data_IF_007556753255
#
_entry.id   IF_007556753255
#
_cell.length_a   1.000
_cell.length_b   1.000
_cell.length_c   1.000
_cell.angle_alpha   90.00
_cell.angle_beta   90.00
_cell.angle_gamma   90.00
#
_symmetry.space_group_name_H-M   'P 1'
#
loop_
_entity.id
_entity.type
_entity.pdbx_description
1 polymer ?
#
# COMPACT_ATOMS: atom_id res chain seq x y z
N UNK A 1 -40.56 25.72 17.27
CA UNK A 1 -40.50 24.37 16.23
C UNK A 1 -38.96 25.36 15.27
N UNK A 2 -38.82 26.26 15.35
CA UNK A 2 -37.88 27.12 14.51
C UNK A 2 -36.46 26.95 14.48
N UNK A 3 -35.98 26.19 16.07
CA UNK A 3 -34.93 25.95 16.30
C UNK A 3 -34.39 24.64 15.96
N UNK A 4 -34.84 24.04 15.18
CA UNK A 4 -34.11 22.29 14.72
C UNK A 4 -33.83 22.68 13.17
N UNK A 5 -34.34 23.69 12.17
CA UNK A 5 -33.95 23.61 11.14
C UNK A 5 -32.34 24.14 10.64
N UNK A 6 -31.89 25.06 11.04
CA UNK A 6 -30.11 25.26 10.95
C UNK A 6 -29.31 23.84 11.69
N UNK A 7 -29.71 23.67 12.41
CA UNK A 7 -28.98 22.41 13.35
C UNK A 7 -28.99 21.16 11.81
N UNK A 8 -30.23 20.85 11.53
CA UNK A 8 -30.26 19.59 10.61
C UNK A 8 -29.24 20.20 9.08
N UNK A 9 -29.53 21.46 8.87
CA UNK A 9 -28.38 22.06 7.74
C UNK A 9 -27.24 21.45 8.10
N UNK A 10 -26.04 22.32 9.55
CA UNK A 10 -25.15 21.77 9.22
C UNK A 10 -24.60 19.85 9.44
N UNK A 11 -26.06 19.40 9.94
CA UNK A 11 -25.45 17.71 10.19
C UNK A 11 -25.44 17.51 8.86
N UNK A 12 -26.09 18.13 7.66
CA UNK A 12 -26.12 17.78 6.14
C UNK A 12 -24.72 17.47 5.55
N UNK A 13 -24.08 18.70 6.07
CA UNK A 13 -22.52 19.21 5.78
C UNK A 13 -21.58 18.27 6.44
N UNK A 14 -21.43 17.76 7.62
CA UNK A 14 -20.63 17.43 9.12
C UNK A 14 -21.12 15.95 8.54
N UNK A 15 -21.83 15.24 8.23
CA UNK A 15 -21.96 13.74 8.05
C UNK A 15 -20.93 13.07 6.58
N UNK A 16 -21.34 14.03 5.43
CA UNK A 16 -20.23 13.57 4.09
C UNK A 16 -18.64 14.07 4.42
N UNK A 17 -18.55 15.01 5.49
CA UNK A 17 -17.27 15.74 6.22
C UNK A 17 -16.50 14.38 6.45
N UNK A 18 -17.02 13.85 7.43
CA UNK A 18 -16.68 12.81 8.52
C UNK A 18 -16.35 11.53 8.01
N UNK A 19 -17.43 11.41 6.98
CA UNK A 19 -17.32 10.23 5.99
C UNK A 19 -15.94 10.16 5.14
N UNK A 20 -15.83 11.14 4.69
CA UNK A 20 -14.62 11.43 3.76
C UNK A 20 -13.26 11.05 4.37
N UNK A 21 -13.04 11.92 5.80
CA UNK A 21 -12.12 12.02 6.40
C UNK A 21 -12.08 10.60 7.22
N UNK A 22 -12.73 9.64 7.20
CA UNK A 22 -12.81 8.28 7.41
C UNK A 22 -12.36 7.47 6.51
N UNK A 23 -12.81 8.02 5.06
CA UNK A 23 -12.48 7.43 3.74
C UNK A 23 -10.89 7.69 3.43
N UNK A 24 -10.35 8.23 3.79
CA UNK A 24 -9.06 9.32 3.51
C UNK A 24 -8.13 8.87 4.66
N UNK A 25 -8.55 8.34 5.63
CA UNK A 25 -7.78 7.86 6.87
C UNK A 25 -8.09 6.32 6.40
N UNK A 26 -8.10 5.15 5.85
CA UNK A 26 -8.43 3.58 5.64
C UNK A 26 -7.41 3.13 5.39
N UNK A 27 -6.62 2.06 5.70
CA UNK A 27 -5.48 1.35 5.42
C UNK A 27 -5.39 1.12 3.95
N UNK A 28 -6.54 1.09 3.14
CA UNK A 28 -6.60 0.73 2.12
C UNK A 28 -6.06 1.61 0.83
N UNK A 29 -6.70 2.65 1.56
CA UNK A 29 -6.53 3.69 0.59
C UNK A 29 -4.89 4.52 0.60
N UNK A 30 -4.38 4.42 2.04
CA UNK A 30 -3.12 4.79 2.31
C UNK A 30 -2.41 3.47 1.26
N UNK A 31 -2.94 2.79 1.46
CA UNK A 31 -1.85 1.66 0.32
C UNK A 31 -1.77 1.98 -1.11
N UNK A 32 -2.97 2.28 -1.21
CA UNK A 32 -3.33 2.58 -2.94
C UNK A 32 -2.35 3.45 -3.25
N UNK A 33 -1.83 4.93 -2.37
CA UNK A 33 -1.51 5.87 -2.71
C UNK A 33 0.48 5.62 -2.68
N UNK A 34 0.69 4.25 -1.55
CA UNK A 34 2.04 4.03 -1.27
C UNK A 34 2.40 3.10 -3.22
N UNK A 35 1.29 2.57 -3.27
CA UNK A 35 1.30 1.63 -5.10
C UNK A 35 1.11 2.32 -6.22
N UNK A 36 0.64 3.96 -6.40
CA UNK A 36 0.91 4.50 -7.05
C UNK A 36 2.30 5.28 -7.10
N UNK A 37 2.81 5.84 -5.92
CA UNK A 37 4.08 6.37 -6.02
C UNK A 37 5.05 5.88 -6.53
N UNK A 38 5.27 3.90 -6.14
CA UNK A 38 6.31 3.61 -6.73
C UNK A 38 5.84 3.05 -8.06
N UNK A 39 4.76 2.78 -8.71
CA UNK A 39 4.47 3.12 -10.04
C UNK A 39 5.07 4.23 -10.21
N UNK A 40 4.44 5.39 -10.13
CA UNK A 40 5.07 6.63 -11.22
C UNK A 40 6.75 6.71 -10.79
N UNK A 41 7.17 6.45 -10.50
CA UNK A 41 8.81 6.14 -9.75
C UNK A 41 9.48 5.57 -10.90
N UNK A 42 8.96 3.96 -10.61
CA UNK A 42 9.40 3.02 -12.01
C UNK A 42 9.05 3.40 -13.12
N UNK A 43 8.12 4.10 -13.50
CA UNK A 43 7.47 4.54 -14.28
C UNK A 43 8.37 5.55 -15.15
N UNK A 44 8.83 6.31 -14.30
CA UNK A 44 9.48 7.56 -14.49
C UNK A 44 11.24 7.92 -14.50
N UNK A 45 12.02 6.60 -13.71
CA UNK A 45 13.51 6.16 -13.20
C UNK A 45 14.08 5.39 -13.91
N UNK A 46 13.03 4.77 -14.52
CA UNK A 46 13.44 3.68 -15.29
C UNK A 46 13.17 3.92 -17.01
N UNK A 47 14.77 3.48 -17.40
CA UNK A 47 14.91 3.66 -18.78
C UNK A 47 14.08 2.72 -19.66
N UNK A 48 12.85 2.94 -20.46
CA UNK A 48 11.80 2.52 -21.11
C UNK A 48 13.03 1.44 -21.93
N UNK A 49 13.51 1.96 -23.09
CA UNK A 49 14.71 0.67 -23.28
C UNK A 49 15.13 -0.16 -22.96
N UNK A 50 15.86 -0.38 -21.69
CA UNK A 50 16.17 -1.49 -20.84
C UNK A 50 15.41 -2.42 -20.11
N UNK A 51 14.11 -1.67 -19.44
CA UNK A 51 13.33 -1.83 -18.53
C UNK A 51 12.24 -2.11 -19.40
N UNK A 52 11.54 -3.40 -18.32
CA UNK A 52 9.70 -3.20 -19.15
C UNK A 52 8.86 -3.51 -17.82
N UNK A 53 7.92 -2.48 -17.39
CA UNK A 53 7.54 -2.34 -16.02
C UNK A 53 5.81 -3.23 -16.00
N UNK A 54 5.59 -4.25 -15.33
CA UNK A 54 4.20 -4.60 -15.30
C UNK A 54 3.89 -4.44 -13.90
N UNK A 55 2.67 -4.12 -13.75
CA UNK A 55 1.88 -3.82 -12.74
C UNK A 55 1.07 -4.31 -12.28
N UNK A 56 0.50 -4.63 -10.97
CA UNK A 56 -0.78 -5.53 -10.37
C UNK A 56 -0.81 -6.98 -11.54
N UNK A 57 0.43 -7.75 -11.28
CA UNK A 57 0.36 -8.70 -12.37
C UNK A 57 -0.54 -9.89 -11.45
N UNK A 58 -1.50 -10.54 -11.95
CA UNK A 58 -2.01 -11.62 -11.51
C UNK A 58 -0.77 -13.47 -12.06
N UNK A 59 -0.60 -13.86 -11.18
CA UNK A 59 0.79 -15.14 -11.59
C UNK A 59 -0.23 -16.19 -10.99
N UNK A 60 -0.28 -17.47 -11.23
CA UNK A 60 -0.35 -18.80 -10.88
C UNK A 60 0.61 -19.16 -9.83
N UNK A 61 -0.82 -19.61 -8.50
CA UNK A 61 0.66 -19.79 -7.00
C UNK A 61 -0.05 -21.23 -7.07
N UNK A 62 0.22 -22.51 -6.99
CA UNK A 62 -0.19 -23.41 -5.92
C UNK A 62 -1.55 -23.80 -6.33
N UNK A 63 -2.57 -23.86 -6.05
CA UNK A 63 -3.93 -23.87 -6.07
C UNK A 63 -4.93 -22.67 -6.18
N UNK A 64 -4.40 -21.09 -6.13
CA UNK A 64 -4.80 -20.14 -6.48
C UNK A 64 -3.73 -19.43 -7.47
N UNK A 65 -4.11 -17.84 -6.91
CA UNK A 65 -2.98 -16.76 -7.65
C UNK A 65 -2.81 -16.04 -6.67
N UNK A 66 -1.85 -15.24 -6.90
CA UNK A 66 -0.91 -14.16 -6.29
C UNK A 66 -1.06 -12.81 -6.73
N UNK A 67 -1.33 -11.38 -6.53
CA UNK A 67 -1.04 -10.79 -7.33
C UNK A 67 0.38 -9.90 -6.76
N UNK A 68 1.33 -9.57 -7.76
CA UNK A 68 2.09 -8.48 -7.42
C UNK A 68 2.18 -7.52 -7.64
N UNK A 69 2.68 -6.46 -7.27
CA UNK A 69 2.26 -5.33 -7.17
C UNK A 69 2.86 -4.48 -8.39
N UNK A 70 4.26 -5.08 -8.71
CA UNK A 70 5.24 -4.35 -9.39
C UNK A 70 6.50 -5.78 -9.69
N UNK A 71 6.05 -5.83 -10.93
CA UNK A 71 7.34 -6.77 -12.11
C UNK A 71 8.25 -6.05 -12.86
N UNK A 72 9.92 -6.04 -12.55
CA UNK A 72 10.87 -5.16 -13.89
C UNK A 72 11.51 -5.88 -14.07
N UNK A 73 11.26 -6.40 -15.37
CA UNK A 73 12.22 -7.12 -16.13
C UNK A 73 13.30 -6.46 -16.96
N UNK A 74 14.23 -7.23 -17.42
CA UNK A 74 15.49 -6.32 -17.63
C UNK A 74 16.60 -7.33 -18.39
N UNK A 75 17.60 -7.13 -19.20
CA UNK A 75 18.70 -7.86 -19.45
C UNK A 75 19.52 -8.12 -17.61
N UNK A 76 19.07 -7.82 -17.38
CA UNK A 76 19.63 -7.87 -15.88
C UNK A 76 19.05 -8.81 -14.77
N UNK A 77 17.96 -8.86 -15.28
CA UNK A 77 17.07 -10.36 -14.36
C UNK A 77 15.54 -9.87 -14.22
N UNK A 78 14.71 -10.30 -13.54
CA UNK A 78 13.43 -10.10 -12.90
C UNK A 78 13.59 -9.61 -11.36
N UNK A 79 12.65 -8.40 -11.51
CA UNK A 79 12.83 -8.12 -9.58
C UNK A 79 11.33 -7.66 -9.34
N UNK A 80 11.20 -8.46 -8.54
CA UNK A 80 9.80 -8.42 -7.83
C UNK A 80 9.47 -7.46 -6.94
N UNK A 81 8.94 -6.33 -6.54
CA UNK A 81 8.39 -5.59 -6.06
C UNK A 81 7.19 -5.29 -5.41
N UNK A 82 6.81 -5.11 -3.96
CA UNK A 82 5.96 -5.31 -3.04
C UNK A 82 6.35 -3.77 -2.36
N UNK A 83 4.93 -3.17 -2.78
CA UNK A 83 4.86 -1.40 -1.93
C UNK A 83 3.85 -1.75 -0.73
N UNK A 84 4.89 -1.10 0.33
CA UNK A 84 4.26 -1.20 1.60
C UNK A 84 4.07 -0.42 2.25
N UNK A 85 2.74 0.39 3.06
CA UNK A 85 2.38 1.55 3.48
C UNK A 85 2.76 0.92 4.94
N UNK A 86 3.95 2.10 5.44
CA UNK A 86 4.42 2.09 6.65
C UNK A 86 4.58 3.35 7.59
N UNK A 87 4.03 3.81 8.46
CA UNK A 87 3.83 5.48 9.13
C UNK A 87 4.55 5.53 10.42
N UNK A 88 5.92 5.69 10.07
CA UNK A 88 7.14 5.35 11.43
C UNK A 88 8.23 4.50 11.48
N UNK A 89 9.00 4.23 12.51
CA UNK A 89 9.73 3.41 12.57
C UNK A 89 9.89 1.65 12.19
N UNK A 90 9.94 1.21 11.05
CA UNK A 90 9.92 -0.31 11.01
C UNK A 90 11.40 -0.42 11.11
N UNK A 91 11.63 -1.84 12.00
CA UNK A 91 12.75 -2.73 12.27
C UNK A 91 12.34 -3.86 12.51
N UNK A 92 13.22 -4.66 11.72
CA UNK A 92 13.39 -6.09 11.79
C UNK A 92 14.88 -7.06 10.66
N UNK A 93 14.46 -7.79 10.94
CA UNK A 93 15.81 -8.91 9.35
C UNK A 93 15.09 -9.90 8.71
N UNK A 94 16.02 -9.78 7.80
CA UNK A 94 15.04 -11.03 7.16
C UNK A 94 14.62 -12.25 7.03
N UNK A 95 15.22 -12.74 8.30
CA UNK A 95 14.62 -14.25 9.10
C UNK A 95 13.69 -14.15 10.17
N UNK A 96 13.06 -12.86 10.45
CA UNK A 96 12.30 -12.98 11.85
C UNK A 96 10.99 -13.08 10.85
N UNK A 97 10.02 -13.91 11.51
CA UNK A 97 8.39 -14.02 11.11
C UNK A 97 7.87 -12.38 10.86
N UNK A 98 8.18 -11.64 12.14
CA UNK A 98 7.13 -10.33 11.93
C UNK A 98 8.42 -9.13 12.32
N UNK A 99 7.60 -7.82 11.91
CA UNK A 99 8.91 -6.73 11.88
C UNK A 99 8.17 -5.50 12.86
N UNK A 100 8.63 -4.81 13.41
CA UNK A 100 8.09 -3.69 14.14
C UNK A 100 8.35 -2.39 13.81
N UNK A 101 6.93 -1.86 13.98
CA UNK A 101 6.62 -0.54 13.27
C UNK A 101 6.41 -0.08 14.76
N UNK A 102 7.23 1.75 14.96
CA UNK A 102 7.55 2.33 15.72
C UNK A 102 6.40 3.19 15.56
N UNK A 103 5.49 4.04 16.08
CA UNK A 103 4.37 5.50 15.65
C UNK A 103 3.98 6.11 17.04
N UNK A 104 4.14 7.33 17.06
CA UNK A 104 3.55 8.18 18.11
C UNK A 104 3.64 7.34 19.45
N UNK A 105 4.51 7.02 19.79
CA UNK A 105 5.05 5.87 21.26
C UNK A 105 4.30 4.67 21.12
N UNK A 106 3.34 4.32 20.16
CA UNK A 106 2.70 2.86 19.85
C UNK A 106 3.96 1.98 19.33
N UNK A 107 3.89 0.90 19.79
CA UNK A 107 4.72 -0.49 18.65
C UNK A 107 3.97 -1.51 18.29
N UNK A 108 3.89 -1.85 16.60
CA UNK A 108 2.54 -2.40 16.06
C UNK A 108 3.72 -3.90 15.92
N UNK A 109 3.16 -5.00 15.35
CA UNK A 109 4.09 -5.80 14.98
C UNK A 109 3.07 -6.28 13.28
N UNK A 110 3.60 -6.24 12.63
CA UNK A 110 3.24 -6.82 11.42
C UNK A 110 4.16 -7.92 10.59
N UNK A 111 3.72 -8.92 10.04
CA UNK A 111 4.42 -9.95 8.98
C UNK A 111 5.37 -9.35 8.11
N UNK A 112 6.41 -9.80 8.19
CA UNK A 112 7.62 -9.78 7.49
C UNK A 112 7.06 -9.73 5.68
N UNK A 113 7.27 -8.60 4.93
CA UNK A 113 6.95 -8.74 3.68
C UNK A 113 8.07 -8.90 2.76
N UNK A 114 9.25 -9.42 3.34
CA UNK A 114 10.12 -10.14 2.64
C UNK A 114 9.81 -12.01 2.58
N UNK A 115 8.57 -12.47 3.65
CA UNK A 115 8.06 -13.66 3.52
C UNK A 115 7.31 -13.61 2.24
N UNK A 116 6.60 -12.98 2.09
CA UNK A 116 5.14 -12.63 1.13
C UNK A 116 6.25 -12.81 -0.06
N UNK A 117 7.43 -11.83 -0.29
CA UNK A 117 8.45 -11.87 -1.92
C UNK A 117 8.71 -12.96 -2.15
N UNK A 118 9.29 -13.68 -1.26
CA UNK A 118 9.61 -15.06 -1.44
C UNK A 118 8.82 -16.13 -2.19
N UNK A 119 7.54 -16.34 -1.59
CA UNK A 119 6.44 -17.25 -2.10
C UNK A 119 5.94 -16.56 -3.54
N UNK A 120 6.49 -15.43 -4.02
CA UNK A 120 6.04 -15.01 -5.56
C UNK A 120 7.22 -15.07 -6.32
N UNK A 121 8.61 -15.92 -5.75
CA UNK A 121 9.89 -16.33 -7.03
C UNK A 121 9.12 -17.58 -6.89
#
# INVERSE_FOLDING_TARGET
MESVQPMLYHLLWIVPLVLLLFFLSSPRFRGDIAETRVRRILGTGLDKGRYTVFHQLVVPAGAGTVTIDHVVVSKFGIFVIESEYARGWVSGTAVQAQWKMKSSGKTRLFDNPLHRTKLQQ
#
